data_IF_070798882780
#
_entry.id   IF_070798882780
#
_cell.length_a   1.000
_cell.length_b   1.000
_cell.length_c   1.000
_cell.angle_alpha   90.00
_cell.angle_beta   90.00
_cell.angle_gamma   90.00
#
_symmetry.space_group_name_H-M   'P 1'
#
loop_
_entity.id
_entity.type
_entity.pdbx_description
1 polymer ?
#
# COMPACT_ATOMS: atom_id res chain seq x y z
N UNK A 1 31.49 -12.04 -0.49
CA UNK A 1 32.10 -13.43 -0.27
C UNK A 1 33.46 -13.36 -0.47
N UNK A 2 34.11 -13.80 0.22
CA UNK A 2 35.66 -14.13 -0.52
C UNK A 2 35.71 -15.08 -1.39
N UNK A 3 36.73 -14.62 -3.13
CA UNK A 3 36.77 -15.08 -3.68
C UNK A 3 36.98 -16.77 -3.53
N UNK A 4 37.72 -17.16 -2.59
CA UNK A 4 37.68 -19.15 -2.30
C UNK A 4 36.30 -19.47 -1.83
N UNK A 5 35.27 -18.41 -1.43
CA UNK A 5 34.22 -18.86 -0.55
C UNK A 5 33.10 -19.11 -2.71
N UNK A 6 33.59 -18.18 -3.10
CA UNK A 6 33.09 -18.36 -4.28
C UNK A 6 33.32 -19.85 -5.24
N UNK A 7 34.53 -19.43 -5.59
CA UNK A 7 34.89 -21.05 -5.79
C UNK A 7 34.28 -21.55 -5.47
N UNK A 8 34.64 -22.16 -4.40
CA UNK A 8 33.79 -23.75 -3.19
C UNK A 8 32.15 -23.53 -3.62
N UNK A 9 31.81 -22.35 -3.75
CA UNK A 9 30.41 -22.95 -3.84
C UNK A 9 29.65 -23.02 -5.46
N UNK A 10 30.76 -22.89 -6.15
CA UNK A 10 30.68 -22.81 -7.71
C UNK A 10 31.25 -24.40 -8.27
N UNK A 11 31.76 -25.22 -6.91
CA UNK A 11 32.35 -25.88 -7.65
C UNK A 11 31.71 -27.44 -8.35
N UNK A 12 30.61 -27.41 -7.77
CA UNK A 12 29.47 -27.87 -8.84
C UNK A 12 28.64 -27.18 -9.82
N UNK A 13 29.10 -26.50 -10.16
CA UNK A 13 28.59 -25.69 -11.05
C UNK A 13 28.46 -26.70 -12.58
N UNK A 14 27.58 -26.35 -13.13
CA UNK A 14 28.18 -26.89 -14.87
C UNK A 14 29.30 -25.60 -15.10
N UNK A 15 30.33 -26.76 -15.91
CA UNK A 15 31.66 -25.39 -16.61
C UNK A 15 31.33 -24.46 -17.79
N UNK A 16 29.94 -24.90 -18.28
CA UNK A 16 29.73 -24.32 -19.45
C UNK A 16 28.31 -23.31 -18.86
N UNK A 17 27.79 -23.14 -17.37
CA UNK A 17 26.27 -22.58 -17.30
C UNK A 17 27.14 -21.21 -17.24
N UNK A 18 26.24 -20.09 -17.95
CA UNK A 18 26.22 -18.69 -18.05
C UNK A 18 25.86 -18.27 -16.60
N UNK A 19 26.42 -17.03 -15.63
CA UNK A 19 26.95 -17.00 -14.85
C UNK A 19 25.84 -15.19 -14.62
N UNK A 20 25.17 -15.16 -13.99
CA UNK A 20 23.83 -13.98 -13.56
C UNK A 20 23.94 -13.58 -12.58
N UNK A 21 23.98 -12.10 -12.67
CA UNK A 21 24.66 -11.77 -11.50
C UNK A 21 22.89 -10.32 -11.36
N UNK A 22 22.45 -10.44 -10.21
CA UNK A 22 21.08 -10.15 -9.71
C UNK A 22 21.40 -8.47 -8.91
N UNK A 23 21.95 -7.51 -9.33
CA UNK A 23 22.13 -6.37 -8.69
C UNK A 23 20.53 -6.22 -7.89
N UNK A 24 20.98 -5.38 -6.86
CA UNK A 24 20.06 -4.91 -5.84
C UNK A 24 19.98 -3.21 -6.71
N UNK A 25 21.06 -2.56 -6.31
CA UNK A 25 20.74 -1.40 -7.72
C UNK A 25 21.88 -1.55 -8.73
N UNK A 26 21.55 -0.57 -9.53
CA UNK A 26 22.48 -0.15 -10.46
C UNK A 26 23.41 1.11 -10.93
N UNK A 27 23.13 1.65 -9.48
CA UNK A 27 24.84 2.55 -9.80
C UNK A 27 26.05 2.02 -9.18
N UNK A 28 27.23 2.41 -10.04
CA UNK A 28 28.38 1.90 -10.02
C UNK A 28 29.12 2.98 -9.00
N UNK A 29 28.53 3.83 -8.00
CA UNK A 29 28.90 4.29 -6.98
C UNK A 29 28.96 3.63 -5.68
N UNK A 30 28.03 2.78 -5.57
CA UNK A 30 28.20 1.89 -4.27
C UNK A 30 28.23 0.19 -4.69
N UNK A 31 29.61 -0.27 -4.56
CA UNK A 31 29.72 -1.77 -4.42
C UNK A 31 29.49 -2.09 -3.54
N UNK A 32 28.30 -3.53 -4.14
CA UNK A 32 28.23 -4.53 -2.78
C UNK A 32 28.46 -5.84 -2.75
N UNK A 33 28.72 -6.66 -1.59
CA UNK A 33 29.05 -7.96 -1.75
C UNK A 33 28.29 -8.43 -1.62
N UNK A 34 28.72 -9.59 -2.71
CA UNK A 34 28.13 -11.06 -2.78
C UNK A 34 27.91 -11.74 -2.10
N UNK A 35 26.96 -12.25 -1.54
CA UNK A 35 26.32 -13.16 -0.04
C UNK A 35 26.10 -14.54 -0.84
N UNK A 36 25.50 -14.50 -1.88
CA UNK A 36 24.49 -15.30 -2.03
C UNK A 36 24.88 -16.08 -3.77
N UNK A 37 25.24 -17.88 -3.77
CA UNK A 37 25.49 -18.08 -4.94
C UNK A 37 24.28 -19.19 -5.38
N UNK A 38 23.63 -19.11 -6.38
CA UNK A 38 22.29 -20.64 -6.48
C UNK A 38 22.85 -21.37 -7.76
N UNK A 39 22.87 -22.51 -7.51
CA UNK A 39 23.34 -23.66 -9.08
C UNK A 39 21.93 -23.63 -9.29
N UNK A 40 21.35 -23.33 -10.39
CA UNK A 40 20.03 -23.76 -10.77
C UNK A 40 20.11 -25.19 -12.13
N UNK A 41 19.62 -26.42 -11.45
CA UNK A 41 19.30 -27.78 -11.37
C UNK A 41 18.76 -27.71 -12.69
N UNK A 42 17.77 -27.10 -13.25
CA UNK A 42 16.95 -26.61 -14.44
C UNK A 42 17.62 -25.90 -15.27
N UNK A 43 17.62 -26.22 -16.35
CA UNK A 43 17.70 -25.46 -17.46
C UNK A 43 16.81 -24.31 -18.14
N UNK A 44 17.47 -23.03 -18.02
CA UNK A 44 16.58 -21.63 -18.29
C UNK A 44 16.27 -21.46 -19.79
N UNK A 45 15.40 -20.75 -20.00
CA UNK A 45 15.78 -20.42 -21.24
C UNK A 45 16.10 -19.32 -21.70
N UNK A 46 17.22 -18.94 -22.68
CA UNK A 46 17.66 -17.97 -23.14
C UNK A 46 16.68 -17.08 -24.68
N UNK A 47 16.46 -16.03 -24.05
CA UNK A 47 15.81 -15.34 -25.63
C UNK A 47 16.77 -13.80 -25.73
N UNK A 48 17.41 -14.19 -27.25
CA UNK A 48 17.89 -12.89 -28.20
C UNK A 48 16.89 -12.49 -28.51
N UNK A 49 16.58 -11.21 -28.21
CA UNK A 49 15.69 -10.29 -28.65
C UNK A 49 16.44 -9.17 -29.66
N UNK A 50 16.22 -9.23 -31.07
CA UNK A 50 16.80 -8.15 -32.03
C UNK A 50 16.12 -6.63 -32.09
N UNK A 51 16.77 -5.76 -32.09
CA UNK A 51 16.31 -4.69 -32.20
C UNK A 51 16.25 -3.74 -33.58
N UNK A 52 15.81 -2.99 -34.03
CA UNK A 52 15.86 -2.02 -35.16
C UNK A 52 17.20 -1.76 -35.74
N UNK A 53 18.07 -1.30 -34.13
CA UNK A 53 19.34 -0.77 -34.67
C UNK A 53 20.44 -1.58 -34.75
N UNK A 54 19.89 -2.83 -34.79
CA UNK A 54 20.59 -4.25 -35.26
C UNK A 54 21.43 -4.05 -33.87
N UNK A 55 21.06 -3.91 -32.60
CA UNK A 55 21.82 -5.07 -30.81
C UNK A 55 20.46 -5.28 -30.70
N UNK A 56 21.02 -6.34 -30.09
CA UNK A 56 20.69 -7.43 -29.46
C UNK A 56 20.81 -7.31 -27.27
N UNK A 57 19.50 -7.75 -27.26
CA UNK A 57 19.32 -8.29 -25.96
C UNK A 57 19.05 -9.54 -25.05
N UNK A 58 19.53 -10.24 -24.60
CA UNK A 58 18.84 -11.53 -24.02
C UNK A 58 18.53 -11.49 -22.66
N UNK A 59 17.41 -11.99 -22.35
CA UNK A 59 17.05 -12.45 -21.73
C UNK A 59 16.62 -13.69 -20.84
N UNK A 60 17.10 -13.56 -20.02
CA UNK A 60 17.11 -15.30 -19.30
C UNK A 60 15.84 -15.66 -18.30
N UNK A 61 14.87 -16.37 -18.16
CA UNK A 61 14.20 -16.88 -17.49
C UNK A 61 13.80 -18.32 -17.43
N UNK A 62 13.11 -18.62 -16.31
CA UNK A 62 13.37 -20.31 -16.31
C UNK A 62 11.68 -21.05 -17.50
N UNK A 63 12.89 -21.83 -17.75
CA UNK A 63 12.10 -22.53 -19.26
C UNK A 63 10.63 -23.05 -19.14
N UNK A 64 9.54 -22.76 -17.67
CA UNK A 64 8.28 -23.10 -17.43
C UNK A 64 7.60 -21.87 -17.78
N UNK A 65 8.08 -20.35 -17.72
CA UNK A 65 7.34 -18.79 -18.18
C UNK A 65 6.93 -18.90 -19.25
N UNK A 66 7.20 -19.48 -20.77
CA UNK A 66 6.60 -19.48 -21.50
C UNK A 66 7.67 -18.42 -22.16
N UNK A 67 7.02 -17.33 -23.45
CA UNK A 67 8.04 -17.05 -24.27
C UNK A 67 7.99 -15.13 -23.64
N UNK A 68 8.86 -14.46 -23.39
CA UNK A 68 8.87 -13.31 -22.87
C UNK A 68 7.77 -12.22 -23.82
N UNK A 69 7.07 -11.55 -23.12
CA UNK A 69 6.22 -10.33 -23.54
C UNK A 69 7.01 -9.67 -24.73
N UNK A 70 6.99 -9.90 -25.90
CA UNK A 70 7.70 -9.15 -26.93
C UNK A 70 8.41 -9.83 -28.08
N UNK A 71 8.99 -11.28 -27.47
CA UNK A 71 9.21 -12.01 -28.74
C UNK A 71 8.80 -12.24 -29.78
N UNK A 72 9.75 -12.27 -30.80
CA UNK A 72 9.25 -12.30 -32.11
C UNK A 72 9.46 -13.05 -32.93
N UNK A 73 8.53 -14.86 -33.01
CA UNK A 73 9.06 -16.06 -33.52
C UNK A 73 9.81 -15.84 -35.01
N UNK A 74 10.08 -14.74 -35.55
CA UNK A 74 10.83 -14.17 -36.98
C UNK A 74 12.13 -14.08 -36.96
N UNK A 75 11.88 -13.05 -35.81
CA UNK A 75 13.35 -12.51 -35.71
C UNK A 75 14.53 -13.13 -34.10
N UNK A 76 13.60 -12.97 -33.37
CA UNK A 76 14.67 -14.00 -31.69
C UNK A 76 14.78 -15.20 -32.08
N UNK A 77 15.76 -15.33 -31.15
CA UNK A 77 16.85 -17.07 -30.50
C UNK A 77 15.95 -17.01 -29.90
N UNK A 78 15.44 -18.50 -29.73
CA UNK A 78 15.61 -19.14 -28.02
C UNK A 78 16.37 -20.19 -28.05
N UNK A 79 17.20 -20.28 -26.81
CA UNK A 79 17.72 -21.89 -26.43
C UNK A 79 17.54 -21.70 -25.19
N UNK A 80 17.85 -23.35 -24.74
CA UNK A 80 17.93 -23.93 -23.22
C UNK A 80 19.52 -23.68 -22.56
N UNK A 81 20.02 -23.09 -21.21
CA UNK A 81 20.98 -23.52 -21.18
C UNK A 81 21.03 -23.58 -19.51
N UNK A 82 21.89 -23.61 -18.87
CA UNK A 82 22.46 -23.92 -17.70
C UNK A 82 22.82 -22.19 -16.95
N UNK A 83 22.18 -21.92 -15.92
CA UNK A 83 22.92 -21.05 -14.58
C UNK A 83 22.72 -21.19 -13.87
N UNK A 84 23.64 -20.05 -13.02
CA UNK A 84 24.25 -19.71 -11.70
C UNK A 84 23.84 -18.34 -11.74
N UNK A 85 23.24 -18.09 -10.31
CA UNK A 85 22.60 -16.49 -10.39
C UNK A 85 23.58 -16.24 -8.86
N UNK A 86 24.14 -15.57 -8.95
CA UNK A 86 24.82 -14.57 -7.90
C UNK A 86 24.00 -13.36 -7.67
N UNK A 87 23.87 -13.39 -6.42
CA UNK A 87 23.20 -12.11 -5.32
C UNK A 87 23.96 -11.53 -4.43
N UNK A 88 23.43 -10.57 -3.90
CA UNK A 88 23.75 -9.70 -2.77
C UNK A 88 22.75 -9.86 -1.54
N UNK A 89 21.89 -10.68 -1.83
CA UNK A 89 20.87 -11.03 -0.93
C UNK A 89 20.71 -12.57 -0.64
N UNK A 90 20.98 -12.56 1.05
CA UNK A 90 20.68 -13.81 1.44
C UNK A 90 19.53 -14.80 1.37
N UNK A 91 19.27 -16.05 0.77
CA UNK A 91 18.59 -16.72 0.66
C UNK A 91 17.10 -16.39 -0.17
N UNK A 92 17.33 -15.48 -1.09
CA UNK A 92 16.16 -15.28 -1.50
C UNK A 92 16.05 -15.78 -2.96
N UNK A 93 16.94 -16.61 -3.34
CA UNK A 93 15.97 -17.44 -5.10
C UNK A 93 16.28 -18.98 -5.02
N UNK A 94 16.28 -19.31 -4.10
CA UNK A 94 16.15 -21.12 -4.27
C UNK A 94 14.67 -20.74 -3.65
N UNK A 95 13.90 -19.79 -3.33
CA UNK A 95 12.69 -19.57 -2.32
C UNK A 95 12.24 -19.60 -4.16
N UNK A 96 12.54 -18.44 -5.20
CA UNK A 96 11.65 -18.06 -6.33
C UNK A 96 11.43 -18.85 -7.48
N UNK A 97 12.54 -20.13 -7.62
CA UNK A 97 12.72 -20.91 -8.28
C UNK A 97 12.01 -22.26 -8.47
N UNK A 98 11.30 -22.52 -7.37
CA UNK A 98 10.11 -23.97 -6.81
C UNK A 98 8.64 -23.09 -7.33
N UNK A 99 8.37 -22.57 -8.57
CA UNK A 99 7.34 -22.60 -9.34
C UNK A 99 6.38 -23.45 -9.61
N UNK A 100 6.40 -24.47 -8.74
CA UNK A 100 4.81 -25.70 -8.66
C UNK A 100 4.81 -25.50 -7.21
N UNK A 101 3.57 -25.24 -7.05
CA UNK A 101 3.06 -24.79 -5.89
C UNK A 101 3.58 -24.30 -4.91
N UNK A 102 3.93 -23.11 -4.83
CA UNK A 102 4.53 -22.16 -3.71
C UNK A 102 3.17 -22.20 -2.88
N UNK A 103 3.11 -22.86 -1.14
CA UNK A 103 2.39 -23.08 -0.91
C UNK A 103 1.79 -22.21 0.30
N UNK A 104 0.97 -21.75 0.64
CA UNK A 104 0.90 -20.25 1.11
C UNK A 104 0.97 -20.39 2.26
N UNK A 105 1.94 -21.45 3.19
CA UNK A 105 2.70 -21.83 4.36
C UNK A 105 3.86 -21.10 4.42
N UNK A 106 4.63 -20.91 3.17
CA UNK A 106 5.93 -20.08 3.62
C UNK A 106 5.89 -18.70 3.30
N UNK A 107 4.69 -17.97 2.84
CA UNK A 107 4.53 -16.36 2.98
C UNK A 107 4.31 -16.67 4.66
N UNK A 108 3.49 -17.21 4.98
CA UNK A 108 2.69 -17.46 6.14
C UNK A 108 4.14 -17.67 7.44
N UNK A 109 4.99 -18.16 7.06
CA UNK A 109 5.97 -18.40 7.83
C UNK A 109 7.29 -17.15 8.42
N UNK A 110 7.24 -16.53 7.08
CA UNK A 110 7.96 -15.55 7.34
C UNK A 110 6.74 -14.47 7.85
N UNK A 111 5.70 -14.44 7.74
CA UNK A 111 5.18 -13.09 7.90
C UNK A 111 4.82 -13.48 9.63
N UNK A 112 4.60 -14.61 9.77
CA UNK A 112 4.77 -15.25 11.25
C UNK A 112 5.90 -14.86 12.21
N UNK A 113 7.04 -15.07 11.92
CA UNK A 113 8.37 -14.96 12.48
C UNK A 113 8.50 -13.31 12.40
N UNK A 114 7.85 -12.52 11.41
CA UNK A 114 7.91 -10.87 11.89
C UNK A 114 7.03 -10.66 13.08
N UNK A 115 5.99 -11.09 12.77
CA UNK A 115 4.53 -10.74 13.83
C UNK A 115 5.30 -10.95 15.26
N UNK A 116 6.16 -12.60 15.49
CA UNK A 116 6.65 -12.68 16.63
C UNK A 116 7.48 -12.23 16.85
N UNK A 117 8.30 -11.61 16.15
CA UNK A 117 9.74 -10.77 16.36
C UNK A 117 9.08 -9.55 17.11
N UNK A 118 8.33 -9.17 16.27
CA UNK A 118 7.42 -7.68 16.68
C UNK A 118 6.66 -7.93 18.40
N UNK A 119 5.78 -8.92 18.14
CA UNK A 119 5.31 -9.25 20.04
C UNK A 119 6.37 -9.13 20.51
N UNK A 120 7.50 -9.77 20.54
CA UNK A 120 8.75 -10.34 21.40
C UNK A 120 9.35 -9.08 21.78
N UNK A 121 9.54 -7.44 20.84
CA UNK A 121 9.67 -6.31 20.92
C UNK A 121 9.07 -5.44 22.35
N UNK A 122 7.82 -5.97 21.80
CA UNK A 122 6.67 -5.02 22.85
C UNK A 122 6.51 -6.03 24.35
N UNK A 123 7.12 -7.05 24.40
CA UNK A 123 6.90 -7.70 25.35
C UNK A 123 8.19 -7.33 26.34
N UNK A 124 9.19 -6.82 25.35
CA UNK A 124 10.29 -6.32 26.11
C UNK A 124 10.40 -5.00 26.61
N UNK A 125 9.33 -3.86 25.72
CA UNK A 125 9.21 -2.67 25.99
C UNK A 125 8.51 -2.62 27.46
N UNK A 126 7.41 -3.59 27.33
CA UNK A 126 6.49 -3.67 29.04
C UNK A 126 7.63 -3.70 30.26
N UNK A 127 8.33 -4.71 29.78
CA UNK A 127 9.35 -4.96 30.94
C UNK A 127 10.10 -4.02 31.30
N UNK A 128 10.74 -3.01 30.84
CA UNK A 128 11.58 -1.74 30.29
C UNK A 128 10.68 -0.61 30.67
N UNK A 129 9.35 -0.67 30.99
CA UNK A 129 8.61 0.04 31.24
C UNK A 129 8.33 1.73 30.22
N UNK A 130 8.51 1.42 28.81
CA UNK A 130 8.21 2.23 27.62
C UNK A 130 6.84 1.84 27.08
N UNK A 131 6.30 0.52 27.74
CA UNK A 131 4.74 0.40 27.57
C UNK A 131 4.22 0.34 28.65
N UNK A 132 3.16 0.94 28.88
CA UNK A 132 2.31 1.16 30.44
C UNK A 132 1.25 0.88 30.68
N UNK A 133 0.26 0.08 31.59
CA UNK A 133 -0.86 -0.36 31.70
C UNK A 133 -2.07 0.67 31.41
N UNK A 134 -2.76 0.50 30.70
CA UNK A 134 -4.18 1.85 31.18
C UNK A 134 -3.75 2.62 33.07
N UNK A 135 -4.29 1.46 33.92
CA UNK A 135 -3.91 3.02 35.43
C UNK A 135 -2.70 3.39 35.44
N UNK A 136 -1.29 2.81 35.45
CA UNK A 136 -0.15 3.40 35.25
C UNK A 136 -0.06 4.53 34.28
N UNK A 137 -0.57 4.40 33.06
CA UNK A 137 -0.82 5.37 32.23
C UNK A 137 -1.90 6.88 32.79
N UNK A 138 -2.89 6.29 33.36
CA UNK A 138 -3.59 7.26 34.10
C UNK A 138 -3.15 8.01 35.17
N UNK A 139 -2.31 7.32 36.20
CA UNK A 139 -1.55 7.78 37.23
C UNK A 139 -0.60 8.46 37.19
N UNK A 140 0.10 8.22 35.90
CA UNK A 140 1.14 8.75 35.11
C UNK A 140 1.33 10.70 34.83
N UNK A 141 -0.04 10.76 34.14
CA UNK A 141 -0.55 11.54 33.53
C UNK A 141 -1.49 12.75 34.53
N UNK A 142 -1.93 11.31 35.44
CA UNK A 142 -2.77 12.48 36.68
C UNK A 142 -4.39 12.69 35.78
N UNK A 143 -4.71 11.28 35.46
CA UNK A 143 -6.41 11.31 34.67
C UNK A 143 -6.92 10.81 35.17
N UNK A 144 -8.30 11.00 34.95
CA UNK A 144 -9.25 9.86 35.67
C UNK A 144 -9.45 8.65 34.53
N UNK A 145 -9.80 7.62 34.51
CA UNK A 145 -10.41 6.91 33.29
C UNK A 145 -11.10 7.40 32.43
N UNK A 146 -11.79 8.00 33.08
CA UNK A 146 -12.91 8.47 31.93
C UNK A 146 -12.51 9.06 30.91
N UNK A 147 -11.64 10.33 31.29
CA UNK A 147 -10.97 11.45 30.33
C UNK A 147 -9.02 10.48 29.53
N UNK A 148 -9.22 8.82 29.87
CA UNK A 148 -8.25 8.19 29.48
C UNK A 148 -9.20 7.52 28.37
N UNK A 149 -10.60 6.57 28.77
CA UNK A 149 -11.26 6.42 27.56
C UNK A 149 -11.79 7.51 26.16
N UNK A 150 -11.75 9.04 26.55
CA UNK A 150 -12.15 9.95 26.27
C UNK A 150 -10.81 10.22 25.19
N UNK A 151 -9.88 10.12 25.36
CA UNK A 151 -8.52 10.17 24.94
C UNK A 151 -8.35 9.35 23.76
N UNK A 152 -8.52 8.36 24.30
CA UNK A 152 -8.38 6.70 22.97
C UNK A 152 -9.44 7.05 22.30
N UNK A 153 -11.02 7.39 22.52
CA UNK A 153 -12.08 7.48 21.49
C UNK A 153 -11.79 8.62 20.45
N UNK A 154 -11.41 9.39 21.33
CA UNK A 154 -10.78 10.61 20.31
C UNK A 154 -9.40 10.36 19.15
N UNK A 155 -8.91 9.67 19.88
CA UNK A 155 -7.53 8.93 18.50
C UNK A 155 -6.17 10.07 19.07
N UNK A 156 -6.34 10.48 20.30
CA UNK A 156 -5.39 11.65 21.01
C UNK A 156 -4.03 10.48 21.88
N UNK A 157 -4.53 9.33 22.01
CA UNK A 157 -3.77 8.02 22.14
C UNK A 157 -3.92 6.92 21.19
N UNK A 158 -3.09 6.15 21.48
CA UNK A 158 -2.88 4.77 21.12
C UNK A 158 -2.73 3.87 21.94
N UNK A 159 -2.96 2.54 22.10
CA UNK A 159 -2.68 1.12 22.52
C UNK A 159 -2.12 0.26 21.65
N UNK A 160 -0.56 -0.26 21.68
CA UNK A 160 -0.31 -1.09 21.39
C UNK A 160 -0.73 -2.54 22.27
N UNK A 161 -1.06 -3.59 21.55
CA UNK A 161 -1.42 -5.24 21.69
C UNK A 161 -0.46 -5.65 22.29
N UNK A 162 -0.20 -6.62 23.06
CA UNK A 162 1.11 -7.36 23.67
C UNK A 162 -0.10 -8.64 24.10
N UNK A 163 -0.34 -9.80 23.56
CA UNK A 163 -1.15 -10.92 23.88
C UNK A 163 -2.10 -10.35 24.32
N UNK A 164 -3.25 -10.36 23.55
CA UNK A 164 -4.32 -9.44 23.90
C UNK A 164 -4.76 -8.48 24.83
N UNK A 165 -3.79 -7.76 25.53
CA UNK A 165 -3.91 -6.41 26.35
C UNK A 165 -3.26 -5.17 25.54
N UNK A 166 -4.07 -4.45 25.48
CA UNK A 166 -3.15 -2.92 24.95
C UNK A 166 -2.65 -2.63 26.47
N UNK A 167 -1.46 -2.14 25.29
CA UNK A 167 -0.47 -1.24 26.66
C UNK A 167 -0.18 0.40 26.03
N UNK A 168 0.37 1.12 26.36
CA UNK A 168 0.27 2.44 26.13
C UNK A 168 1.65 3.08 26.02
N UNK A 169 2.23 3.62 24.83
CA UNK A 169 3.54 4.45 25.13
C UNK A 169 3.80 5.18 25.89
N UNK A 170 4.64 5.07 26.82
CA UNK A 170 5.03 5.65 28.25
C UNK A 170 5.24 7.47 27.38
N UNK A 171 5.85 7.55 26.19
CA UNK A 171 6.19 8.66 25.88
C UNK A 171 4.65 9.64 25.71
N UNK A 172 3.87 8.82 25.32
CA UNK A 172 2.18 9.75 25.19
C UNK A 172 1.62 10.44 26.90
N UNK A 173 2.75 10.22 27.99
CA UNK A 173 2.50 10.55 29.09
C UNK A 173 3.85 11.30 29.47
N UNK A 174 4.76 11.31 28.46
CA UNK A 174 6.00 12.53 29.10
C UNK A 174 5.31 13.73 29.11
N UNK A 175 5.20 14.60 30.51
CA UNK A 175 5.33 15.58 30.86
C UNK A 175 6.10 16.36 30.48
N UNK A 176 7.39 16.63 29.55
CA UNK A 176 8.08 17.32 29.52
C UNK A 176 8.03 17.92 27.48
N UNK A 177 7.01 17.00 27.27
CA UNK A 177 6.32 17.04 25.55
C UNK A 177 5.26 17.50 25.48
N UNK A 178 5.04 18.77 24.85
CA UNK A 178 3.99 19.64 24.23
C UNK A 178 2.93 18.68 24.01
N UNK A 179 2.13 18.33 25.41
CA UNK A 179 0.84 17.43 25.03
C UNK A 179 -0.06 17.74 23.97
N UNK A 180 -0.51 19.25 24.13
CA UNK A 180 -1.38 19.75 22.94
C UNK A 180 -1.08 19.17 21.54
N UNK A 181 0.06 19.37 21.49
CA UNK A 181 0.40 19.51 19.89
C UNK A 181 0.63 17.67 20.30
N UNK A 182 1.29 16.99 20.68
CA UNK A 182 1.65 15.88 20.40
C UNK A 182 -0.09 14.79 20.30
N UNK A 183 -1.16 15.34 21.06
CA UNK A 183 -1.98 15.06 20.78
C UNK A 183 -2.95 15.12 19.52
N UNK A 184 -2.46 16.49 19.06
CA UNK A 184 -2.73 16.77 17.30
C UNK A 184 -1.73 15.93 16.52
N UNK A 185 -0.71 15.37 16.81
CA UNK A 185 -0.23 14.77 15.97
C UNK A 185 -0.71 13.19 15.70
N UNK A 186 -1.30 12.65 17.03
CA UNK A 186 -1.59 11.04 17.20
C UNK A 186 -2.96 10.93 17.00
N UNK A 187 -4.26 12.58 16.59
CA UNK A 187 -5.01 12.02 15.79
C UNK A 187 -5.06 12.20 14.48
N UNK A 188 -4.04 12.89 13.76
CA UNK A 188 -3.45 12.93 12.59
C UNK A 188 -3.31 11.37 12.08
N UNK A 189 -2.51 10.80 12.53
CA UNK A 189 -1.63 9.70 12.36
C UNK A 189 -2.78 8.64 12.57
N UNK A 190 -4.01 8.49 13.43
CA UNK A 190 -4.70 7.68 13.59
C UNK A 190 -4.95 6.52 12.47
N UNK A 191 -5.01 7.02 11.12
CA UNK A 191 -5.63 6.10 9.46
C UNK A 191 -4.56 4.68 10.15
N UNK A 192 -3.00 5.14 10.33
CA UNK A 192 -2.29 4.48 11.17
C UNK A 192 -2.12 3.52 12.08
N UNK A 193 -1.50 1.57 11.91
CA UNK A 193 -1.62 0.30 12.34
C UNK A 193 -0.60 1.33 14.03
N UNK A 194 -1.05 0.74 15.06
CA UNK A 194 -0.68 1.22 16.59
C UNK A 194 0.89 1.26 15.80
N UNK A 195 1.54 0.08 15.67
CA UNK A 195 2.73 -0.26 16.03
C UNK A 195 3.48 0.99 14.85
N UNK A 196 3.04 1.26 14.00
CA UNK A 196 3.42 2.49 12.57
C UNK A 196 3.50 3.50 13.40
N UNK A 197 2.54 3.91 14.37
CA UNK A 197 2.27 4.86 14.86
C UNK A 197 3.12 5.19 15.71
N UNK A 198 3.49 4.50 16.89
CA UNK A 198 4.62 4.37 17.54
C UNK A 198 6.00 4.73 17.00
N UNK A 199 6.44 3.79 15.68
CA UNK A 199 7.83 3.99 14.91
C UNK A 199 7.26 5.52 14.53
N UNK A 200 6.46 5.86 13.80
CA UNK A 200 6.35 7.47 13.27
C UNK A 200 6.91 8.33 14.45
N UNK A 201 6.62 7.96 15.42
CA UNK A 201 6.48 9.24 16.74
C UNK A 201 8.28 9.18 17.20
N UNK A 202 8.61 8.08 17.35
CA UNK A 202 10.02 7.31 18.14
C UNK A 202 11.31 7.51 16.99
N UNK A 203 10.79 7.20 16.07
CA UNK A 203 12.21 7.33 14.88
C UNK A 203 12.60 8.34 14.00
N UNK A 204 13.86 8.67 13.44
CA UNK A 204 14.33 9.12 12.65
C UNK A 204 13.00 9.07 11.36
N UNK A 205 12.53 10.14 10.69
CA UNK A 205 12.11 10.37 9.91
C UNK A 205 12.65 10.95 8.26
N UNK A 206 12.88 10.32 7.63
CA UNK A 206 13.20 10.95 5.98
C UNK A 206 12.67 12.09 5.58
N UNK A 207 11.42 12.37 5.06
CA UNK A 207 10.47 13.69 5.30
C UNK A 207 10.53 14.54 5.85
N UNK A 208 11.41 14.51 7.12
CA UNK A 208 11.43 15.09 8.40
C UNK A 208 12.80 16.22 8.39
N UNK A 209 13.65 15.18 7.36
CA UNK A 209 14.96 15.27 6.95
C UNK A 209 16.30 14.93 8.29
N UNK A 210 15.43 13.57 8.80
CA UNK A 210 15.89 12.48 9.50
C UNK A 210 16.13 12.89 11.20
N UNK A 211 15.23 13.97 11.71
CA UNK A 211 14.57 14.45 12.92
C UNK A 211 13.87 13.55 13.06
N UNK A 212 13.59 13.19 14.28
CA UNK A 212 12.67 12.78 15.43
C UNK A 212 11.12 13.56 15.49
N UNK A 213 10.41 12.67 14.74
CA UNK A 213 8.89 13.78 15.50
C UNK A 213 8.36 14.51 16.41
N UNK A 214 8.61 13.88 17.77
CA UNK A 214 9.05 14.02 19.13
C UNK A 214 9.61 15.35 19.08
N UNK A 215 10.53 15.23 18.51
CA UNK A 215 11.59 16.67 19.32
C UNK A 215 11.21 17.37 18.62
N UNK A 216 10.42 17.92 17.26
CA UNK A 216 9.78 19.07 16.58
C UNK A 216 8.60 19.33 17.59
N UNK A 217 8.41 18.85 18.11
CA UNK A 217 6.91 19.44 19.06
C UNK A 217 7.07 20.70 19.54
N UNK A 218 7.99 21.38 19.81
CA UNK A 218 8.09 22.71 20.79
C UNK A 218 8.25 24.00 19.78
N UNK A 219 9.19 23.76 18.69
CA UNK A 219 9.24 24.76 17.30
C UNK A 219 8.21 25.03 16.41
N UNK A 220 7.72 26.19 16.27
CA UNK A 220 6.13 26.17 15.73
C UNK A 220 6.35 26.07 14.01
N UNK A 221 7.96 25.88 13.38
CA UNK A 221 7.95 26.02 11.65
C UNK A 221 8.46 24.47 12.10
N UNK A 222 9.19 23.97 12.86
CA UNK A 222 8.93 22.63 12.99
C UNK A 222 7.50 21.66 13.24
N UNK A 223 7.09 22.12 14.12
CA UNK A 223 5.67 21.82 13.91
C UNK A 223 4.97 21.61 13.18
N UNK A 224 5.01 22.66 12.52
CA UNK A 224 3.96 23.26 10.94
C UNK A 224 4.49 22.05 10.07
N UNK A 225 5.97 21.93 9.68
CA UNK A 225 6.46 20.81 8.77
C UNK A 225 6.26 19.76 9.64
N UNK A 226 6.12 18.85 10.67
CA UNK A 226 5.52 17.87 11.19
C UNK A 226 4.18 17.47 10.33
N UNK A 227 2.95 18.56 11.16
CA UNK A 227 1.93 18.44 10.67
C UNK A 227 1.54 17.97 9.20
N UNK A 228 2.30 18.25 8.52
CA UNK A 228 1.99 18.40 6.98
C UNK A 228 2.73 16.80 6.03
N UNK A 229 3.86 16.73 6.34
CA UNK A 229 4.17 14.97 6.48
C UNK A 229 3.34 14.19 7.42
N UNK A 230 2.97 14.41 8.68
CA UNK A 230 1.95 13.47 9.38
C UNK A 230 0.91 13.10 8.51
N UNK A 231 -0.15 14.11 7.91
CA UNK A 231 -0.96 14.27 7.38
C UNK A 231 -0.55 13.39 6.00
N UNK A 232 0.59 13.35 4.76
CA UNK A 232 0.80 12.91 3.93
C UNK A 232 1.14 11.49 4.28
N UNK A 233 1.99 11.17 4.85
CA UNK A 233 2.45 9.90 5.80
C UNK A 233 0.88 9.22 6.19
N UNK A 234 0.19 9.57 6.99
CA UNK A 234 -0.79 9.58 7.50
C UNK A 234 -1.75 8.44 6.12
N UNK A 235 -2.44 9.13 5.29
CA UNK A 235 -2.97 9.01 3.97
C UNK A 235 -2.51 7.58 3.35
N UNK A 236 -0.98 7.39 3.76
CA UNK A 236 -0.98 6.00 2.89
C UNK A 236 -1.57 4.95 3.03
N UNK A 237 -2.02 5.13 4.84
CA UNK A 237 -2.64 3.84 5.40
C UNK A 237 -4.01 3.71 4.38
N UNK A 238 -4.88 4.81 4.14
CA UNK A 238 -6.19 4.41 3.56
C UNK A 238 -6.16 4.37 2.36
N UNK A 239 -7.02 4.16 1.14
CA UNK A 239 -7.14 4.19 -0.15
C UNK A 239 -8.89 4.38 -0.05
N UNK A 240 -9.09 4.91 -1.11
CA UNK A 240 -10.69 5.32 -1.85
C UNK A 240 -10.59 4.76 -3.15
N UNK A 241 -11.39 3.90 -3.29
CA UNK A 241 -11.84 3.07 -4.58
C UNK A 241 -13.31 3.63 -5.04
N UNK A 242 -13.21 3.67 -6.44
CA UNK A 242 -14.04 4.20 -7.03
C UNK A 242 -14.32 3.08 -8.06
N UNK A 243 -15.58 2.33 -8.28
CA UNK A 243 -15.65 1.36 -9.29
C UNK A 243 -17.08 1.54 -10.40
N UNK A 244 -17.18 1.49 -11.29
CA UNK A 244 -18.63 1.67 -12.25
C UNK A 244 -18.88 0.46 -12.82
N UNK A 245 -19.75 0.61 -12.78
CA UNK A 245 -20.57 -1.21 -13.42
C UNK A 245 -21.70 -0.80 -14.42
N UNK A 246 -22.12 -1.76 -15.43
CA UNK A 246 -22.78 -1.15 -16.64
C UNK A 246 -24.14 -1.51 -15.47
N UNK A 247 -25.47 -1.13 -15.72
CA UNK A 247 -26.86 -0.71 -14.96
C UNK A 247 -27.06 -0.53 -13.67
N UNK A 248 -27.80 -0.91 -13.59
CA UNK A 248 -28.32 -0.90 -11.87
C UNK A 248 -28.35 -2.05 -10.96
N UNK A 249 -27.51 -1.54 -9.64
CA UNK A 249 -26.94 -2.22 -8.86
C UNK A 249 -27.53 -1.85 -7.26
N UNK A 250 -27.84 -2.65 -6.83
CA UNK A 250 -28.05 -2.11 -5.23
C UNK A 250 -26.88 -2.63 -4.29
N UNK A 251 -25.71 -3.83 -4.96
CA UNK A 251 -24.58 -4.03 -3.99
C UNK A 251 -23.78 -4.27 -5.12
N UNK A 252 -22.10 -4.14 -4.65
CA UNK A 252 -21.57 -4.57 -6.07
C UNK A 252 -21.42 -5.91 -6.46
N UNK A 253 -21.60 -5.91 -7.81
CA UNK A 253 -21.58 -7.66 -7.74
C UNK A 253 -20.24 -7.97 -8.48
N UNK A 254 -20.05 -9.16 -7.86
CA UNK A 254 -18.81 -9.97 -7.95
C UNK A 254 -18.34 -10.79 -9.07
N UNK A 255 -19.16 -11.05 -10.00
CA UNK A 255 -19.25 -11.77 -11.34
C UNK A 255 -19.54 -10.92 -12.57
N UNK A 256 -19.18 -8.87 -12.55
CA UNK A 256 -19.26 -8.41 -13.51
C UNK A 256 -17.89 -7.77 -13.60
N UNK A 257 -17.70 -7.29 -14.85
CA UNK A 257 -16.36 -6.97 -14.86
C UNK A 257 -16.94 -4.95 -14.60
N UNK A 258 -16.22 -4.66 -14.16
CA UNK A 258 -16.23 -2.78 -13.88
C UNK A 258 -15.97 -2.66 -15.61
N UNK A 259 -17.04 -1.02 -15.62
CA UNK A 259 -16.10 -0.44 -16.82
C UNK A 259 -15.28 0.50 -16.40
N UNK A 260 -15.00 0.77 -15.26
CA UNK A 260 -13.75 1.99 -14.71
C UNK A 260 -13.45 1.47 -13.08
N UNK A 261 -12.29 1.52 -12.77
CA UNK A 261 -11.63 1.25 -11.50
C UNK A 261 -11.25 2.73 -11.49
N UNK A 262 -10.91 3.68 -9.97
CA UNK A 262 -10.02 4.39 -10.03
C UNK A 262 -9.33 4.49 -8.47
N UNK A 263 -8.30 4.23 -7.87
CA UNK A 263 -7.99 4.30 -6.09
C UNK A 263 -7.10 5.74 -6.13
N UNK A 264 -6.95 5.90 -5.04
CA UNK A 264 -6.28 7.09 -4.55
C UNK A 264 -5.64 6.82 -3.33
N UNK A 265 -4.24 6.85 -2.79
CA UNK A 265 -4.22 7.05 -1.12
C UNK A 265 -4.91 8.59 -0.57
N UNK A 266 -5.59 8.90 0.28
CA UNK A 266 -6.26 9.58 1.02
C UNK A 266 -6.47 9.44 2.37
N UNK A 267 -6.16 10.57 3.60
CA UNK A 267 -6.63 11.02 4.93
C UNK A 267 -8.17 9.90 4.72
N UNK A 268 -8.73 9.13 5.48
CA UNK A 268 -10.32 8.99 5.48
C UNK A 268 -11.29 9.71 5.86
N UNK A 269 -10.27 10.34 6.59
CA UNK A 269 -11.44 11.59 7.92
C UNK A 269 -11.44 12.43 6.70
N UNK A 270 -11.12 13.04 5.61
CA UNK A 270 -11.52 13.91 4.39
C UNK A 270 -13.29 13.50 4.30
N UNK A 271 -13.63 14.21 3.63
CA UNK A 271 -15.54 14.07 2.98
C UNK A 271 -15.17 13.20 2.36
N UNK A 272 -16.24 12.19 2.45
CA UNK A 272 -16.54 11.18 1.48
C UNK A 272 -15.95 11.42 -0.25
N UNK A 273 -16.88 12.14 -0.77
CA UNK A 273 -16.87 13.54 -1.86
C UNK A 273 -15.95 13.61 -2.45
N UNK A 274 -15.01 13.94 -1.40
CA UNK A 274 -13.65 14.71 -1.62
C UNK A 274 -12.81 14.21 -2.11
N UNK A 275 -12.81 12.90 -0.95
CA UNK A 275 -11.83 11.75 -1.61
C UNK A 275 -12.30 11.06 -2.98
N UNK A 276 -13.50 10.42 -3.06
CA UNK A 276 -14.05 10.05 -4.31
C UNK A 276 -13.63 11.04 -6.00
N UNK A 277 -13.41 12.10 -5.86
CA UNK A 277 -13.23 13.25 -6.68
C UNK A 277 -11.71 13.42 -6.55
N UNK A 278 -10.93 12.68 -5.56
CA UNK A 278 -9.61 12.64 -5.30
C UNK A 278 -9.13 11.49 -6.49
N UNK A 279 -9.89 9.96 -6.21
CA UNK A 279 -9.84 9.45 -6.96
C UNK A 279 -10.13 8.71 -8.41
N UNK A 280 -11.07 9.30 -8.77
CA UNK A 280 -11.31 9.75 -10.11
C UNK A 280 -10.55 11.19 -11.07
N UNK A 281 -10.20 11.82 -10.65
CA UNK A 281 -9.13 12.68 -11.34
C UNK A 281 -7.48 12.78 -10.60
N UNK A 282 -6.94 12.25 -9.75
CA UNK A 282 -5.82 11.75 -9.96
C UNK A 282 -5.32 10.90 -10.77
N UNK A 283 -4.66 10.73 -11.86
CA UNK A 283 -4.48 9.78 -12.45
C UNK A 283 -3.68 8.56 -12.17
N UNK A 284 -3.39 8.35 -10.63
CA UNK A 284 -2.41 7.36 -10.16
C UNK A 284 -2.98 5.89 -10.74
N UNK A 285 -4.08 5.65 -10.12
CA UNK A 285 -4.48 4.03 -10.13
C UNK A 285 -5.78 4.07 -11.17
N UNK A 286 -5.94 4.40 -12.23
CA UNK A 286 -7.16 3.81 -12.98
C UNK A 286 -7.09 2.85 -14.18
N UNK A 287 -8.19 1.74 -14.73
CA UNK A 287 -8.19 0.53 -15.15
C UNK A 287 -9.68 0.34 -15.60
N UNK A 288 -9.97 0.25 -16.65
CA UNK A 288 -9.09 0.81 -18.24
C UNK A 288 -8.97 1.68 -18.45
N UNK A 289 -7.72 2.09 -19.03
CA UNK A 289 -7.07 3.47 -19.72
C UNK A 289 -7.41 3.53 -21.04
N UNK A 290 -8.55 4.77 -21.10
CA UNK A 290 -9.82 5.20 -21.85
C UNK A 290 -8.90 5.03 -23.42
N UNK A 291 -10.22 4.80 -24.32
CA UNK A 291 -11.23 5.44 -24.47
C UNK A 291 -12.04 5.06 -23.43
N UNK A 292 -13.17 5.79 -22.77
CA UNK A 292 -14.50 5.31 -21.74
C UNK A 292 -15.63 4.85 -22.85
N UNK A 293 -16.52 3.63 -22.63
CA UNK A 293 -17.76 3.29 -23.17
C UNK A 293 -18.86 4.63 -22.66
N UNK A 294 -19.39 4.37 -23.41
CA UNK A 294 -20.66 5.67 -23.14
C UNK A 294 -21.81 4.53 -23.13
N UNK A 295 -22.35 4.59 -21.52
CA UNK A 295 -23.34 3.88 -21.15
C UNK A 295 -24.57 5.12 -20.43
N UNK A 296 -25.71 4.94 -20.87
CA UNK A 296 -26.78 5.29 -20.38
C UNK A 296 -27.22 5.02 -19.07
N UNK A 297 -26.98 3.81 -18.40
CA UNK A 297 -26.81 3.45 -16.98
C UNK A 297 -25.97 3.13 -16.54
N UNK A 298 -25.50 2.95 -15.54
CA UNK A 298 -24.83 3.05 -14.93
C UNK A 298 -24.49 2.83 -13.32
N UNK A 299 -23.99 1.86 -12.51
CA UNK A 299 -23.93 2.28 -10.89
C UNK A 299 -22.49 2.48 -10.40
N UNK A 300 -22.21 3.60 -9.88
CA UNK A 300 -21.27 3.98 -9.17
C UNK A 300 -21.02 3.66 -7.07
N UNK A 301 -19.87 2.55 -7.32
CA UNK A 301 -19.38 2.45 -5.75
C UNK A 301 -18.17 3.14 -5.56
N UNK A 302 -18.32 3.45 -4.15
CA UNK A 302 -16.87 4.18 -3.56
C UNK A 302 -17.01 3.05 -2.21
N UNK A 303 -15.93 2.95 -2.21
CA UNK A 303 -15.07 2.05 -0.80
C UNK A 303 -13.73 2.03 -0.25
N UNK A 304 -13.77 2.05 0.96
CA UNK A 304 -12.51 2.55 1.89
C UNK A 304 -12.00 0.88 2.27
N UNK A 305 -10.43 1.23 1.61
CA UNK A 305 -10.09 0.17 2.54
C UNK A 305 -8.46 1.12 3.02
N UNK A 306 -8.26 0.03 4.70
CA UNK A 306 -7.45 0.77 5.17
C UNK A 306 -6.62 -0.33 5.52
N UNK A 307 -5.38 0.08 6.01
CA UNK A 307 -4.20 -0.75 5.74
C UNK A 307 -4.36 -1.78 7.25
N UNK A 308 -4.36 -3.01 6.76
CA UNK A 308 -4.58 -4.09 8.16
C UNK A 308 -5.52 -4.64 8.23
N UNK A 309 -7.03 -4.02 6.64
CA UNK A 309 -8.20 -4.86 6.73
C UNK A 309 -7.90 -5.55 5.04
N UNK A 310 -8.67 -6.52 5.30
CA UNK A 310 -8.69 -7.48 4.34
C UNK A 310 -9.62 -7.05 3.04
N UNK A 311 -11.04 -6.42 3.75
CA UNK A 311 -11.67 -5.96 2.99
C UNK A 311 -12.42 -4.66 2.74
N UNK A 312 -12.56 -4.07 1.88
CA UNK A 312 -12.90 -2.76 1.89
C UNK A 312 -14.22 -2.54 1.95
N UNK A 313 -14.87 -1.58 2.81
CA UNK A 313 -15.71 -0.97 3.42
C UNK A 313 -16.57 -0.41 2.25
N UNK A 314 -17.40 -0.79 2.04
CA UNK A 314 -18.66 0.09 1.52
C UNK A 314 -18.91 1.50 1.60
N UNK A 315 -18.78 2.40 0.94
CA UNK A 315 -19.51 3.59 1.85
C UNK A 315 -20.41 4.50 0.72
N UNK A 316 -20.59 4.21 -0.11
CA UNK A 316 -21.36 4.97 -1.12
C UNK A 316 -21.85 3.76 -2.57
N UNK A 317 -22.79 3.63 -2.88
CA UNK A 317 -23.67 3.18 -4.26
C UNK A 317 -24.71 4.25 -4.42
N UNK A 318 -24.51 4.62 -5.77
CA UNK A 318 -25.58 6.05 -6.57
C UNK A 318 -25.58 5.05 -8.34
N UNK A 319 -26.89 4.78 -8.17
CA UNK A 319 -27.17 4.72 -9.46
C UNK A 319 -27.57 5.76 -10.40
N UNK A 320 -27.12 5.65 -11.48
CA UNK A 320 -26.84 6.79 -12.45
C UNK A 320 -27.34 6.34 -13.93
N UNK A 321 -28.47 7.55 -14.65
CA UNK A 321 -28.61 7.42 -15.50
C UNK A 321 -28.91 8.70 -16.35
N UNK A 322 -28.17 8.76 -17.45
CA UNK A 322 -27.69 9.58 -18.33
C UNK A 322 -28.77 9.55 -19.61
N UNK A 323 -29.64 10.54 -19.53
CA UNK A 323 -30.10 10.77 -20.98
C UNK A 323 -29.61 12.01 -21.23
N UNK A 324 -30.14 12.46 -22.73
CA UNK A 324 -29.84 13.04 -23.67
C UNK A 324 -29.52 14.47 -22.71
N UNK A 325 -30.95 14.98 -22.00
CA UNK A 325 -30.84 16.50 -21.72
C UNK A 325 -30.55 16.35 -20.14
N UNK A 326 -30.64 15.48 -19.16
CA UNK A 326 -30.33 14.79 -17.74
C UNK A 326 -29.80 13.90 -17.55
N UNK A 327 -29.09 14.01 -16.19
CA UNK A 327 -28.60 12.82 -15.16
C UNK A 327 -29.95 12.90 -13.84
N UNK A 328 -30.37 11.55 -14.24
CA UNK A 328 -30.91 11.19 -12.95
C UNK A 328 -29.78 10.34 -12.04
N UNK A 329 -29.69 10.82 -10.51
CA UNK A 329 -29.17 10.31 -9.40
C UNK A 329 -29.89 9.59 -8.88
N UNK A 330 -29.59 8.29 -8.18
CA UNK A 330 -30.37 8.18 -7.16
C UNK A 330 -29.49 7.09 -6.15
N UNK A 331 -29.45 7.68 -4.57
CA UNK A 331 -28.35 7.25 -3.82
C UNK A 331 -29.30 6.07 -3.06
N UNK A 332 -28.13 5.03 -3.52
CA UNK A 332 -29.18 3.93 -2.83
C UNK A 332 -28.55 3.38 -1.40
N UNK A 333 -27.30 3.88 -1.16
CA UNK A 333 -26.77 4.05 0.15
C UNK A 333 -25.68 5.28 0.06
N UNK A 334 -25.13 6.43 1.13
CA UNK A 334 -23.75 6.72 1.27
C UNK A 334 -23.94 6.98 2.89
N UNK A 335 -22.89 6.63 3.21
CA UNK A 335 -22.89 7.03 4.76
C UNK A 335 -23.24 8.05 5.85
N UNK A 336 -24.10 8.37 6.36
CA UNK A 336 -24.50 9.61 6.73
C UNK A 336 -25.80 10.06 5.93
N UNK A 337 -26.44 9.55 4.87
CA UNK A 337 -27.25 10.15 4.07
C UNK A 337 -28.74 8.99 4.05
N UNK A 338 -30.09 9.38 4.13
CA UNK A 338 -30.74 8.93 3.49
C UNK A 338 -30.77 8.59 2.15
N UNK A 339 -31.66 7.68 1.11
CA UNK A 339 -31.72 7.36 -0.43
C UNK A 339 -32.89 8.46 -0.81
N UNK A 340 -32.57 9.12 -1.59
CA UNK A 340 -32.38 10.11 -2.22
C UNK A 340 -32.49 10.22 -3.83
N UNK A 341 -33.49 10.86 -4.51
CA UNK A 341 -33.06 10.59 -6.22
C UNK A 341 -33.15 11.83 -6.77
N UNK A 342 -32.76 12.44 -7.58
CA UNK A 342 -32.24 13.74 -8.17
C UNK A 342 -32.26 13.88 -9.80
N UNK A 343 -32.45 14.79 -10.06
CA UNK A 343 -32.37 15.07 -11.74
C UNK A 343 -30.86 16.67 -11.60
N UNK A 344 -29.98 16.17 -12.33
CA UNK A 344 -29.03 17.41 -13.06
C UNK A 344 -28.62 17.44 -14.30
N UNK A 345 -27.96 18.74 -14.69
CA UNK A 345 -28.49 18.63 -16.51
C UNK A 345 -26.85 17.86 -17.07
N UNK A 346 -27.12 17.39 -18.15
CA UNK A 346 -26.09 16.26 -18.86
C UNK A 346 -24.97 16.74 -19.34
N UNK A 347 -25.12 18.34 -19.68
CA UNK A 347 -23.84 18.47 -20.37
C UNK A 347 -24.02 18.17 -22.12
N UNK A 348 -23.00 18.37 -22.70
CA UNK A 348 -22.42 17.47 -23.58
C UNK A 348 -22.02 16.39 -23.66
N UNK A 349 -21.94 15.77 -24.79
CA UNK A 349 -21.96 13.90 -24.76
C UNK A 349 -20.55 13.56 -24.14
N UNK A 350 -20.88 12.76 -22.77
CA UNK A 350 -19.78 12.63 -22.04
C UNK A 350 -19.80 10.96 -21.69
N UNK A 351 -18.79 10.37 -21.60
CA UNK A 351 -18.51 8.58 -21.38
C UNK A 351 -18.90 8.82 -19.73
N UNK A 352 -18.80 7.51 -18.95
CA UNK A 352 -19.25 6.81 -18.29
C UNK A 352 -18.82 7.68 -16.92
N UNK A 353 -17.25 8.10 -17.32
CA UNK A 353 -16.31 8.44 -16.41
C UNK A 353 -16.38 10.23 -16.16
N UNK A 354 -16.84 10.50 -17.27
CA UNK A 354 -17.39 12.01 -17.27
C UNK A 354 -18.15 12.65 -16.75
N UNK A 355 -19.38 11.37 -16.74
CA UNK A 355 -20.60 11.63 -15.96
C UNK A 355 -20.72 11.22 -13.90
N UNK A 356 -19.77 10.34 -14.14
CA UNK A 356 -19.26 9.77 -12.77
C UNK A 356 -18.09 11.46 -11.98
N UNK A 357 -17.49 12.21 -12.77
CA UNK A 357 -17.14 12.83 -12.40
C UNK A 357 -17.86 13.97 -12.12
N UNK A 358 -18.75 14.42 -12.94
CA UNK A 358 -20.16 15.20 -12.82
C UNK A 358 -20.66 15.15 -11.73
N UNK A 359 -20.99 14.29 -11.31
CA UNK A 359 -22.41 13.41 -10.45
C UNK A 359 -21.15 13.58 -8.88
N UNK A 360 -19.88 13.13 -8.98
CA UNK A 360 -19.37 13.34 -7.93
C UNK A 360 -19.00 14.80 -7.36
N UNK A 361 -18.86 15.80 -8.31
CA UNK A 361 -18.88 17.33 -8.31
C UNK A 361 -19.62 17.94 -7.68
N UNK A 362 -21.09 17.16 -8.04
CA UNK A 362 -22.45 17.46 -7.36
C UNK A 362 -22.83 17.43 -5.76
N UNK A 363 -22.08 16.21 -5.50
CA UNK A 363 -22.00 15.77 -4.17
C UNK A 363 -20.96 16.55 -3.18
N UNK A 364 -19.88 16.83 -3.91
CA UNK A 364 -18.89 17.59 -3.07
C UNK A 364 -19.43 19.09 -3.01
N UNK A 365 -20.30 19.93 -3.50
CA UNK A 365 -20.56 21.26 -3.26
C UNK A 365 -21.86 21.49 -2.49
N UNK A 366 -22.10 19.81 -1.60
CA UNK A 366 -23.18 20.02 -0.45
C UNK A 366 -23.00 19.70 0.42
#
# INVERSE_FOLDING_TARGET
MKVAELLLRLKDAEPEAVVLLLPNYADYSEAEELNDVVLIAEPWTCERHHKADGTATDVHHPASHGHTLGCDDATDESWSEHVVILSPQLGSIEAKNSGVEKSASDTASLEDSIREQALQTRRHMVVEGQLLSADEFCARLGISKKRFGRMLADGELFGLDVDGTDYFPALLADSRLNAKRLQAICRIIVPAPAGSRHDFLSSPHGALGAKIPLHMLDDDRDYKRLREVAEAWAAQYSRTSITLYEGEHESEPADVTPLYTAITEIDPRKPLWTRASKAIHEHGYEWPLGPYPEYRTHTLFVARQSAGYTRPVPEACVQILAKDDYIRIRTIFASGRPREAETMPVGKHQTVVDVAKKVIAHFRKR
#
